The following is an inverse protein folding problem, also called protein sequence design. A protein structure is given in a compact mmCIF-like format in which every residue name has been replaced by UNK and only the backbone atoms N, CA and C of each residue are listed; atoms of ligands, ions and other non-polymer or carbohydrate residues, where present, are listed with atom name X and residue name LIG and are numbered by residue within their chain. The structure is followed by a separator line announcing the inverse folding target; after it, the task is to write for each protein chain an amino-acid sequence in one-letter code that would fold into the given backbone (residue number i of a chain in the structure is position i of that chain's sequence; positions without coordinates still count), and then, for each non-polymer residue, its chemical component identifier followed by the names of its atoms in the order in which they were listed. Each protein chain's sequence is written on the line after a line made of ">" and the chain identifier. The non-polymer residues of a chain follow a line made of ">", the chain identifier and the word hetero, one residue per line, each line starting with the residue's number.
data_IF_704855204769
#
_entry.id   IF_704855204769
#
_cell.length_a   1.000
_cell.length_b   1.000
_cell.length_c   1.000
_cell.angle_alpha   90.00
_cell.angle_beta   90.00
_cell.angle_gamma   90.00
#
_symmetry.space_group_name_H-M   'P 1'
#
loop_
_entity.id
_entity.type
_entity.pdbx_description
1 polymer ?
#
# COMPACT_ATOMS: atom_id res chain seq x y z
N UNK A 1 5.27 -11.35 12.92
CA UNK A 1 6.01 -12.14 13.78
C UNK A 1 6.58 -11.38 15.00
N UNK A 2 8.07 -10.31 14.75
CA UNK A 2 7.82 -9.27 15.38
C UNK A 2 7.20 -8.75 16.89
N UNK A 3 5.75 -8.65 16.18
CA UNK A 3 4.90 -7.57 16.84
C UNK A 3 4.00 -8.82 17.82
N UNK A 4 3.94 -10.12 17.84
CA UNK A 4 3.77 -10.94 18.34
C UNK A 4 4.73 -11.14 19.40
N UNK A 5 5.82 -10.94 19.68
CA UNK A 5 7.00 -11.09 20.66
C UNK A 5 7.27 -9.82 21.33
N UNK A 6 6.90 -8.58 20.94
CA UNK A 6 7.22 -7.70 21.66
C UNK A 6 6.04 -6.78 22.19
N UNK A 7 4.62 -7.49 21.86
CA UNK A 7 3.57 -6.47 22.31
C UNK A 7 3.47 -6.95 23.61
N UNK A 8 2.79 -5.76 24.52
CA UNK A 8 2.23 -6.55 25.99
C UNK A 8 0.75 -6.93 25.52
N UNK A 9 -0.15 -7.94 26.71
CA UNK A 9 -1.21 -7.98 26.58
C UNK A 9 -2.34 -7.03 26.67
N UNK A 10 -3.43 -7.27 25.81
CA UNK A 10 -4.07 -5.60 25.33
C UNK A 10 -3.67 -4.79 24.19
N UNK A 11 -2.48 -5.35 24.22
CA UNK A 11 -2.02 -4.47 22.96
C UNK A 11 -2.43 -4.22 21.67
N UNK A 12 -2.10 -2.97 21.01
CA UNK A 12 -2.63 -2.77 19.32
C UNK A 12 -1.62 -2.97 18.27
N UNK A 13 -1.84 -3.88 17.55
CA UNK A 13 -1.27 -3.97 15.84
C UNK A 13 -2.10 -3.19 15.06
N UNK A 14 -1.22 -1.96 14.20
CA UNK A 14 -1.50 -2.01 12.54
C UNK A 14 -0.22 -2.24 11.97
N UNK A 15 -0.70 -2.83 11.30
CA UNK A 15 0.01 -3.29 9.74
C UNK A 15 -0.28 -2.78 8.36
N UNK A 16 0.56 -2.30 8.17
CA UNK A 16 0.67 -1.69 6.48
C UNK A 16 0.81 -3.32 5.44
N UNK A 17 -0.29 -3.33 4.31
CA UNK A 17 0.44 -4.63 3.61
C UNK A 17 -0.96 -4.34 2.13
N UNK A 18 -0.32 -5.04 1.19
CA UNK A 18 -0.83 -4.86 0.17
C UNK A 18 -2.05 -5.85 -0.13
N UNK A 19 -1.74 -6.81 -0.98
CA UNK A 19 -2.65 -7.87 -1.46
C UNK A 19 -3.17 -8.89 -0.46
N UNK A 20 -3.59 -9.73 -0.48
CA UNK A 20 -4.07 -10.66 0.18
C UNK A 20 -4.14 -12.21 -0.43
N UNK A 21 -4.04 -12.14 -1.84
CA UNK A 21 -4.08 -13.19 -2.14
C UNK A 21 -2.98 -14.58 -2.21
N UNK A 22 -2.20 -14.22 -1.84
CA UNK A 22 -0.43 -15.39 -1.46
C UNK A 22 -1.42 -16.19 -0.29
N UNK A 23 -1.06 -17.63 -0.35
CA UNK A 23 -1.46 -18.59 1.27
C UNK A 23 -0.52 -17.97 1.85
N UNK A 24 0.30 -17.39 2.13
CA UNK A 24 1.09 -17.01 2.96
C UNK A 24 0.97 -16.03 3.85
N UNK A 25 0.17 -15.47 3.05
CA UNK A 25 -0.47 -13.76 3.94
C UNK A 25 -1.61 -14.06 4.49
N UNK A 26 -2.58 -15.38 3.68
CA UNK A 26 -3.51 -15.78 4.27
C UNK A 26 -3.58 -16.35 5.53
N UNK A 27 -2.73 -17.17 5.77
CA UNK A 27 -1.95 -18.09 7.14
C UNK A 27 -1.51 -16.34 7.60
N UNK A 28 -0.88 -15.51 7.87
CA UNK A 28 -0.82 -14.44 8.14
C UNK A 28 -1.60 -14.00 9.30
N UNK A 29 -2.97 -13.82 8.23
CA UNK A 29 -4.22 -13.15 8.53
C UNK A 29 -5.26 -14.20 9.41
N UNK A 30 -5.16 -15.28 9.58
CA UNK A 30 -5.41 -16.15 10.39
C UNK A 30 -4.63 -16.14 11.53
N UNK A 31 -3.38 -16.12 11.72
CA UNK A 31 -2.96 -15.82 12.97
C UNK A 31 -2.80 -14.79 13.52
N UNK A 32 -3.14 -13.67 12.92
CA UNK A 32 -3.48 -11.96 13.58
C UNK A 32 -4.80 -12.38 13.86
N UNK A 33 -6.31 -13.14 13.61
CA UNK A 33 -7.26 -13.15 14.00
C UNK A 33 -7.19 -14.17 15.52
N UNK A 34 -6.24 -15.16 15.25
CA UNK A 34 -6.02 -15.94 16.68
C UNK A 34 -5.61 -15.74 17.91
N UNK A 35 -4.79 -14.67 17.54
CA UNK A 35 -3.61 -14.08 18.36
C UNK A 35 -4.71 -12.70 19.22
N UNK A 36 -5.61 -11.65 18.21
CA UNK A 36 -5.93 -10.32 19.01
C UNK A 36 -7.64 -10.72 18.65
N UNK A 37 -8.43 -9.58 19.39
CA UNK A 37 -10.10 -9.91 20.12
C UNK A 37 -10.34 -9.59 18.89
N UNK A 38 -10.16 -8.75 18.43
CA UNK A 38 -10.66 -7.83 17.02
C UNK A 38 -9.24 -7.49 15.93
N UNK A 39 -9.63 -7.92 14.89
CA UNK A 39 -8.88 -7.88 13.52
C UNK A 39 -9.57 -7.50 12.47
N UNK A 40 -9.72 -5.91 12.07
CA UNK A 40 -9.82 -5.13 10.87
C UNK A 40 -9.15 -4.52 10.07
N UNK A 41 -9.62 -4.68 8.89
CA UNK A 41 -9.17 -4.40 7.58
C UNK A 41 -9.47 -3.20 7.28
N UNK A 42 -8.91 -2.01 6.52
CA UNK A 42 -8.82 -0.40 6.44
C UNK A 42 -8.04 -0.33 5.28
N UNK A 43 -8.56 0.47 4.22
CA UNK A 43 -7.84 1.72 3.45
C UNK A 43 -8.26 3.20 3.97
N UNK A 44 -7.15 3.26 4.82
CA UNK A 44 -7.28 5.31 4.96
C UNK A 44 -7.89 5.66 3.82
N UNK A 45 -8.40 7.17 4.01
CA UNK A 45 -8.49 7.97 2.81
C UNK A 45 -6.94 8.78 2.49
N UNK A 46 -5.99 8.83 3.28
CA UNK A 46 -4.85 9.29 3.27
C UNK A 46 -3.87 8.11 2.57
N UNK A 47 -3.90 7.22 2.33
CA UNK A 47 -3.49 6.54 1.35
C UNK A 47 -3.86 6.80 -0.11
N UNK A 48 -3.16 6.44 -0.63
CA UNK A 48 -3.65 6.79 -2.33
C UNK A 48 -4.53 5.76 -2.69
N UNK A 49 -5.65 6.13 -3.19
CA UNK A 49 -6.79 5.11 -3.53
C UNK A 49 -6.29 4.24 -4.31
N UNK A 50 -5.57 4.64 -5.57
CA UNK A 50 -5.82 3.65 -6.92
C UNK A 50 -4.48 2.84 -6.62
N UNK A 51 -3.96 2.42 -5.41
CA UNK A 51 -2.34 1.56 -5.28
C UNK A 51 -3.43 0.34 -4.24
N UNK A 52 -2.75 -0.95 -4.22
CA UNK A 52 -3.15 -1.56 -3.37
C UNK A 52 -3.24 -1.88 -1.77
N UNK A 53 -2.70 -0.62 -1.02
CA UNK A 53 -2.38 -0.33 0.26
C UNK A 53 -3.20 -0.28 1.26
N UNK A 54 -3.44 -1.14 2.20
CA UNK A 54 -4.66 -1.31 3.16
C UNK A 54 -3.44 -1.64 4.61
N UNK A 55 -4.54 -1.52 5.48
CA UNK A 55 -3.77 -1.63 6.28
C UNK A 55 -5.04 -2.53 7.91
N UNK A 56 -4.36 -3.32 8.59
CA UNK A 56 -4.99 -4.55 9.26
C UNK A 56 -4.56 -3.67 10.43
N UNK A 57 -5.86 -3.36 11.53
CA UNK A 57 -5.66 -3.09 12.75
C UNK A 57 -6.06 -3.89 13.43
N UNK A 58 -5.04 -4.45 14.24
CA UNK A 58 -5.32 -5.61 15.38
C UNK A 58 -5.17 -5.19 16.96
N UNK A 59 -6.70 -5.17 17.39
CA UNK A 59 -6.92 -4.93 19.19
C UNK A 59 -7.03 -6.06 20.03
N UNK A 60 -6.50 -5.49 21.10
CA UNK A 60 -6.99 -6.71 22.41
C UNK A 60 -5.68 -7.92 22.14
N UNK A 61 -3.98 -7.87 21.93
CA UNK A 61 -3.45 -8.42 22.13
C UNK A 61 -3.48 -9.95 23.41
N UNK A 62 -4.20 -11.25 22.78
CA UNK A 62 -4.22 -11.97 23.79
C UNK A 62 -3.10 -12.45 24.59
N UNK A 63 -1.77 -12.04 24.58
CA UNK A 63 -0.43 -12.57 25.32
C UNK A 63 0.17 -13.41 24.34
N UNK A 64 1.21 -13.26 24.65
CA UNK A 64 2.54 -14.42 24.02
C UNK A 64 2.21 -15.76 24.02
N UNK A 65 1.48 -15.61 25.60
CA UNK A 65 1.58 -18.03 25.49
C UNK A 65 0.62 -18.56 24.38
N UNK A 66 -0.30 -17.73 23.91
CA UNK A 66 -1.99 -17.82 22.75
C UNK A 66 -0.32 -18.41 21.25
N UNK A 67 0.33 -17.75 21.50
CA UNK A 67 0.82 -17.37 20.04
C UNK A 67 2.55 -18.55 20.21
N UNK A 68 3.12 -18.34 21.08
CA UNK A 68 4.01 -18.79 21.23
C UNK A 68 4.53 -20.53 20.27
N UNK A 69 3.37 -21.64 20.64
CA UNK A 69 3.65 -23.08 19.57
C UNK A 69 3.81 -22.05 17.96
N UNK A 70 2.76 -21.30 17.77
CA UNK A 70 2.54 -21.01 16.29
C UNK A 70 4.07 -20.17 16.18
N UNK A 71 4.54 -19.77 16.77
CA UNK A 71 5.97 -18.78 16.50
C UNK A 71 6.85 -19.58 16.35
N UNK A 72 6.84 -20.79 17.38
CA UNK A 72 7.82 -21.70 17.65
C UNK A 72 7.85 -22.39 16.32
N UNK A 73 6.28 -23.29 15.19
CA UNK A 73 6.35 -23.54 14.36
C UNK A 73 6.49 -23.27 13.29
N UNK A 74 6.98 -21.63 12.96
CA UNK A 74 6.80 -20.46 11.95
C UNK A 74 8.42 -20.74 11.90
N UNK A 75 9.39 -20.62 13.11
CA UNK A 75 10.94 -20.63 12.96
C UNK A 75 11.43 -22.03 12.76
N UNK A 76 10.96 -23.12 13.30
CA UNK A 76 11.46 -24.49 12.42
C UNK A 76 11.24 -24.69 11.23
N UNK A 77 10.02 -24.35 10.60
CA UNK A 77 10.05 -24.27 9.04
C UNK A 77 10.57 -23.15 8.28
N UNK A 78 11.68 -22.54 8.95
CA UNK A 78 12.23 -21.49 7.86
C UNK A 78 13.59 -21.43 7.10
N UNK A 79 13.59 -23.00 8.24
CA UNK A 79 15.19 -23.43 7.47
C UNK A 79 15.27 -24.19 5.77
N UNK A 80 14.68 -23.76 5.10
CA UNK A 80 14.19 -24.57 3.29
C UNK A 80 13.58 -23.08 2.51
N UNK A 81 14.72 -23.53 1.69
CA UNK A 81 14.83 -21.94 0.62
C UNK A 81 13.92 -22.12 -0.99
N UNK A 82 12.74 -22.93 -0.11
CA UNK A 82 11.69 -23.13 -1.20
C UNK A 82 10.26 -22.55 -0.52
N UNK A 83 9.81 -21.57 -0.91
CA UNK A 83 8.32 -20.96 -0.95
C UNK A 83 7.13 -21.70 -0.27
N UNK A 84 7.26 -22.92 0.02
CA UNK A 84 5.98 -23.90 -0.25
C UNK A 84 5.25 -24.32 0.66
N UNK A 85 6.09 -23.64 2.30
CA UNK A 85 5.39 -24.51 3.30
C UNK A 85 4.27 -23.12 4.18
N UNK A 86 3.40 -23.84 4.04
CA UNK A 86 2.22 -22.81 4.63
C UNK A 86 2.59 -23.06 6.17
N UNK A 87 1.83 -21.66 6.79
CA UNK A 87 2.25 -22.11 8.20
C UNK A 87 0.66 -23.39 8.72
N UNK A 88 -0.32 -23.12 8.16
CA UNK A 88 -1.58 -23.67 8.22
C UNK A 88 -1.62 -24.30 6.83
N UNK A 89 -2.47 -25.36 6.51
CA UNK A 89 -3.04 -26.04 5.82
C UNK A 89 -4.25 -25.68 5.30
N UNK A 90 -4.77 -25.83 4.07
CA UNK A 90 -5.74 -25.31 3.23
C UNK A 90 -7.06 -25.59 4.33
N UNK A 91 -6.93 -26.97 4.05
CA UNK A 91 -8.18 -27.44 5.05
C UNK A 91 -8.52 -27.64 6.42
N UNK A 92 -7.28 -26.64 7.45
CA UNK A 92 -7.28 -26.61 8.50
C UNK A 92 -7.96 -25.06 8.81
N UNK A 93 -8.42 -23.90 8.08
CA UNK A 93 -8.96 -22.92 7.68
C UNK A 93 -10.25 -23.17 8.04
N UNK A 94 -10.46 -22.63 8.95
CA UNK A 94 -12.26 -22.29 8.82
C UNK A 94 -12.88 -21.22 7.14
N UNK A 95 -13.99 -21.97 7.11
CA UNK A 95 -14.59 -21.92 5.78
C UNK A 95 -15.03 -20.10 5.58
N UNK A 96 -15.89 -19.38 7.06
CA UNK A 96 -16.12 -18.05 7.05
C UNK A 96 -14.83 -17.48 7.40
N UNK A 97 -14.03 -17.68 7.92
CA UNK A 97 -12.99 -16.97 7.94
C UNK A 97 -12.30 -16.81 6.34
N UNK A 98 -12.28 -18.19 5.18
CA UNK A 98 -11.69 -17.77 3.73
C UNK A 98 -13.04 -17.16 3.11
N UNK A 99 -14.05 -17.32 3.20
CA UNK A 99 -15.26 -16.72 2.73
C UNK A 99 -14.84 -14.93 2.95
N UNK A 100 -14.45 -14.65 4.44
CA UNK A 100 -14.71 -13.27 4.82
C UNK A 100 -13.14 -12.54 4.19
N UNK A 101 -11.89 -13.16 3.85
CA UNK A 101 -10.80 -12.65 3.28
C UNK A 101 -11.44 -12.57 1.68
N UNK A 102 -12.04 -13.38 1.44
CA UNK A 102 -12.32 -13.07 -0.04
C UNK A 102 -13.01 -12.22 -0.81
N UNK A 103 -14.10 -12.11 0.31
CA UNK A 103 -15.00 -10.56 0.16
C UNK A 103 -14.44 -9.37 0.58
N UNK A 104 -13.28 -9.65 1.17
CA UNK A 104 -12.84 -8.24 1.48
C UNK A 104 -11.50 -8.21 0.41
N UNK A 105 -10.93 -8.94 -0.20
CA UNK A 105 -9.90 -9.00 -1.08
C UNK A 105 -10.81 -8.35 -2.47
N UNK A 106 -11.81 -9.14 -2.71
CA UNK A 106 -12.95 -8.79 -3.89
C UNK A 106 -13.03 -7.14 -3.62
N UNK A 107 -13.76 -6.97 -2.16
CA UNK A 107 -14.26 -5.29 -2.20
C UNK A 107 -12.93 -4.15 -2.50
N UNK A 108 -11.78 -4.69 -1.77
CA UNK A 108 -11.03 -3.73 -2.16
C UNK A 108 -10.38 -3.84 -3.28
N UNK A 109 -10.02 -4.90 -4.03
CA UNK A 109 -9.66 -4.63 -5.55
C UNK A 109 -10.73 -4.32 -6.36
N UNK A 110 -12.23 -4.31 -6.16
CA UNK A 110 -12.99 -3.43 -7.13
C UNK A 110 -13.26 -1.94 -6.89
N UNK A 111 -12.83 -1.73 -5.46
CA UNK A 111 -12.77 -0.31 -5.43
C UNK A 111 -10.70 0.42 -6.25
N UNK A 112 -10.44 -0.85 -5.83
CA UNK A 112 -9.31 -0.09 -6.52
C UNK A 112 -9.00 0.37 -8.54
N UNK A 113 -9.77 -0.52 -9.14
CA UNK A 113 -9.77 -0.98 -10.56
C UNK A 113 -10.80 0.29 -10.22
N UNK A 114 -12.25 0.74 -9.67
CA UNK A 114 -12.75 1.74 -10.20
C UNK A 114 -12.19 3.09 -9.82
N UNK A 115 -11.17 2.63 -9.13
CA UNK A 115 -10.64 4.46 -8.81
C UNK A 115 -9.29 4.67 -9.55
N UNK A 116 -8.74 3.46 -10.44
CA UNK A 116 -8.11 3.77 -11.53
C UNK A 116 -8.07 4.39 -12.91
N UNK A 117 -9.72 3.61 -12.83
CA UNK A 117 -10.38 4.10 -13.99
C UNK A 117 -10.88 5.42 -13.95
N UNK A 118 -11.46 5.87 -12.47
CA UNK A 118 -12.03 7.33 -12.87
C UNK A 118 -10.62 8.40 -12.86
N UNK A 119 -9.42 7.94 -12.47
CA UNK A 119 -8.30 8.73 -12.28
C UNK A 119 -7.89 8.86 -14.28
N UNK A 120 -7.91 8.01 -14.70
CA UNK A 120 -7.34 7.73 -16.01
C UNK A 120 -8.91 8.52 -16.72
N UNK A 121 -9.71 8.76 -16.21
CA UNK A 121 -10.83 9.54 -17.23
C UNK A 121 -10.65 10.76 -16.97
N UNK A 122 -10.51 11.15 -15.51
CA UNK A 122 -10.14 12.69 -14.92
C UNK A 122 -9.78 13.49 -15.47
N UNK A 123 -8.51 12.59 -15.22
CA UNK A 123 -7.03 13.25 -16.00
C UNK A 123 -6.96 14.09 -17.44
N UNK A 124 -8.07 12.99 -18.06
CA UNK A 124 -8.29 14.18 -19.36
C UNK A 124 -9.17 14.79 -19.56
N UNK A 125 -10.01 15.03 -18.55
CA UNK A 125 -11.51 15.90 -18.02
C UNK A 125 -11.19 17.33 -17.10
N UNK A 126 -10.22 17.12 -16.63
CA UNK A 126 -9.87 18.03 -15.20
C UNK A 126 -9.75 19.44 -15.25
N UNK A 127 -10.25 20.49 -15.09
CA UNK A 127 -10.42 21.75 -14.95
C UNK A 127 -9.31 22.73 -14.24
N UNK A 128 -9.18 24.01 -14.02
CA UNK A 128 -8.80 24.51 -12.99
C UNK A 128 -9.86 24.83 -11.62
N UNK A 129 -10.69 24.34 -12.17
CA UNK A 129 -12.19 25.04 -10.87
C UNK A 129 -12.04 23.55 -9.95
N UNK A 130 -11.81 22.11 -10.51
CA UNK A 130 -11.68 21.50 -9.70
C UNK A 130 -10.56 20.86 -8.83
N UNK A 131 -9.40 21.59 -9.21
CA UNK A 131 -8.09 22.00 -8.72
C UNK A 131 -8.34 22.61 -7.16
N UNK A 132 -8.96 23.66 -7.78
CA UNK A 132 -9.69 24.74 -6.15
C UNK A 132 -10.39 23.78 -5.31
N UNK A 133 -11.38 23.32 -5.85
CA UNK A 133 -12.45 22.79 -5.07
C UNK A 133 -11.72 21.70 -4.12
N UNK A 134 -10.94 20.61 -4.83
CA UNK A 134 -9.80 19.55 -3.96
C UNK A 134 -9.13 20.52 -2.98
N UNK A 135 -8.25 21.54 -3.46
CA UNK A 135 -7.86 22.19 -2.35
C UNK A 135 -8.53 22.44 -1.09
N UNK A 136 -9.19 23.10 -1.43
CA UNK A 136 -10.89 23.41 -0.43
C UNK A 136 -11.21 22.14 0.34
N UNK A 137 -11.38 21.00 -0.17
CA UNK A 137 -11.92 20.20 0.53
C UNK A 137 -10.54 19.13 1.55
N UNK A 138 -9.62 19.21 1.39
CA UNK A 138 -8.06 18.71 1.56
C UNK A 138 -8.07 19.78 3.18
N UNK A 139 -7.95 20.97 3.14
CA UNK A 139 -8.25 21.85 3.88
C UNK A 139 -9.21 21.43 5.16
N UNK A 140 -10.19 21.24 4.20
CA UNK A 140 -11.44 21.19 5.41
C UNK A 140 -11.38 19.61 6.06
N UNK A 141 -10.99 19.04 5.64
CA UNK A 141 -10.70 17.53 5.75
C UNK A 141 -9.14 17.87 6.89
N UNK A 142 -8.56 18.12 6.90
CA UNK A 142 -7.60 18.53 7.93
C UNK A 142 -7.85 19.20 8.64
N UNK A 143 -8.85 20.28 8.83
CA UNK A 143 -9.49 20.97 9.95
C UNK A 143 -10.45 20.56 10.69
N UNK A 144 -11.10 19.58 10.01
CA UNK A 144 -11.94 18.43 10.81
C UNK A 144 -11.15 17.82 11.55
N UNK A 145 -10.36 16.69 11.57
CA UNK A 145 -9.04 15.71 11.47
C UNK A 145 -8.25 17.41 13.29
N UNK A 146 -7.91 18.20 13.05
CA UNK A 146 -7.35 18.98 13.99
C UNK A 146 -8.35 19.40 15.17
N UNK A 147 -9.64 19.17 14.78
CA UNK A 147 -10.64 19.39 15.61
C UNK A 147 -11.51 18.35 16.41
N UNK A 148 -11.40 17.80 15.92
CA UNK A 148 -12.08 16.18 15.99
C UNK A 148 -11.27 15.10 17.35
N UNK A 149 -9.56 15.53 16.78
CA UNK A 149 -8.86 15.04 17.80
C UNK A 149 -8.06 15.95 18.50
N UNK A 150 -8.07 17.21 18.74
CA UNK A 150 -7.84 18.23 19.62
C UNK A 150 -6.31 18.29 19.60
N UNK A 151 -5.98 18.55 18.06
CA UNK A 151 -4.26 18.15 18.13
C UNK A 151 -3.90 19.66 18.07
N UNK A 152 -2.79 19.56 19.20
CA UNK A 152 -2.26 21.03 20.22
C UNK A 152 -0.83 20.84 19.33
N UNK A 153 -0.51 22.49 18.77
CA UNK A 153 1.38 22.02 18.79
C UNK A 153 1.96 21.28 20.06
N UNK A 154 3.31 20.94 19.42
CA UNK A 154 4.44 20.38 20.55
C UNK A 154 4.66 20.71 21.25
N UNK A 155 4.84 21.33 22.17
CA UNK A 155 5.63 22.06 23.33
C UNK A 155 6.71 22.32 22.60
N UNK A 156 7.66 23.28 22.35
CA UNK A 156 8.77 23.35 22.08
C UNK A 156 10.08 22.85 22.29
N UNK A 157 10.13 22.91 23.60
CA UNK A 157 10.95 22.00 24.34
C UNK A 157 11.39 20.64 24.40
N UNK A 158 10.19 19.82 23.94
CA UNK A 158 10.36 18.51 23.55
C UNK A 158 10.55 18.19 22.22
N UNK A 159 10.32 19.29 21.16
CA UNK A 159 10.73 18.62 19.66
C UNK A 159 12.58 18.41 19.89
N UNK A 160 12.22 16.87 19.19
CA UNK A 160 13.46 16.27 18.89
C UNK A 160 14.55 16.88 18.03
N UNK A 161 13.97 17.72 17.22
CA UNK A 161 14.96 18.21 16.53
C UNK A 161 13.90 19.65 15.77
N UNK A 162 14.69 20.61 16.59
CA UNK A 162 13.67 21.87 16.79
C UNK A 162 14.00 22.65 15.29
N UNK A 163 12.65 23.75 15.25
CA UNK A 163 12.33 24.03 13.78
C UNK A 163 13.28 25.12 13.29
N UNK A 164 14.14 25.76 14.86
CA UNK A 164 14.94 26.41 14.18
C UNK A 164 16.84 25.52 13.65
N UNK A 165 16.57 25.06 14.05
CA UNK A 165 17.95 23.57 13.62
C UNK A 165 17.42 23.04 12.00
N UNK A 166 16.01 23.07 11.48
CA UNK A 166 15.50 22.91 10.65
C UNK A 166 16.00 23.83 9.66
N UNK A 167 15.08 25.07 10.16
CA UNK A 167 15.46 26.27 9.23
C UNK A 167 16.74 27.19 8.84
N UNK A 168 17.96 26.60 10.13
CA UNK A 168 19.43 26.53 9.92
C UNK A 168 20.24 25.61 8.74
N UNK A 169 19.33 24.58 8.98
CA UNK A 169 19.91 23.72 7.90
C UNK A 169 19.06 23.33 6.29
N UNK A 170 17.89 24.38 6.33
CA UNK A 170 17.03 25.09 5.34
C UNK A 170 18.37 25.60 3.64
N UNK A 171 19.12 26.43 4.69
CA UNK A 171 19.98 27.51 3.38
C UNK A 171 20.72 26.79 2.44
N UNK A 172 21.18 25.28 2.63
CA UNK A 172 21.82 24.35 2.35
C UNK A 172 21.01 23.20 1.02
N UNK A 173 19.95 23.33 1.37
CA UNK A 173 18.71 22.30 0.50
C UNK A 173 18.52 22.99 -0.79
N UNK A 174 18.80 22.59 -2.10
CA UNK A 174 18.25 22.55 -3.39
C UNK A 174 16.86 22.89 -3.34
N UNK A 175 16.47 24.35 -3.88
CA UNK A 175 15.04 25.06 -3.77
C UNK A 175 14.33 23.89 -4.86
N UNK A 176 13.40 22.82 -4.12
CA UNK A 176 12.33 22.74 -4.88
C UNK A 176 11.33 23.09 -5.69
N UNK A 177 11.96 23.26 -6.85
CA UNK A 177 10.84 24.24 -7.74
C UNK A 177 8.88 24.06 -7.15
N UNK A 178 8.38 24.82 -6.50
CA UNK A 178 6.96 24.92 -6.49
C UNK A 178 6.14 24.89 -7.71
N UNK A 179 6.86 25.72 -8.93
CA UNK A 179 6.08 25.66 -10.18
C UNK A 179 5.85 24.22 -10.39
N UNK A 180 4.11 24.31 -10.85
CA UNK A 180 3.01 23.09 -11.68
C UNK A 180 3.97 23.22 -12.36
N UNK A 181 5.17 22.00 -13.02
CA UNK A 181 5.21 22.50 -14.91
C UNK A 181 3.72 21.12 -15.46
N UNK A 182 3.95 21.38 -16.57
CA UNK A 182 2.61 20.72 -17.03
C UNK A 182 3.04 19.43 -17.06
N UNK A 183 1.99 18.80 -16.90
CA UNK A 183 1.92 17.30 -17.01
C UNK A 183 1.79 16.30 -17.93
N UNK A 184 2.19 17.27 -19.04
CA UNK A 184 1.87 16.68 -20.31
C UNK A 184 2.61 15.30 -21.42
N UNK A 185 4.09 15.37 -20.27
CA UNK A 185 4.77 14.20 -20.13
C UNK A 185 5.85 13.44 -19.26
N UNK A 186 6.01 12.61 -19.23
CA UNK A 186 6.66 12.08 -17.74
C UNK A 186 8.33 12.51 -17.32
N UNK A 187 8.97 12.65 -16.88
CA UNK A 187 10.15 13.21 -16.34
C UNK A 187 11.10 12.88 -17.59
N UNK A 188 10.97 11.68 -17.89
CA UNK A 188 12.07 11.09 -18.55
C UNK A 188 12.09 11.29 -19.95
N UNK A 189 10.66 11.82 -20.70
CA UNK A 189 10.34 12.35 -21.73
C UNK A 189 10.55 13.81 -21.86
N UNK A 190 10.47 14.93 -20.57
CA UNK A 190 10.93 16.19 -20.42
C UNK A 190 12.44 15.92 -20.52
N UNK A 191 13.45 15.04 -19.59
CA UNK A 191 14.51 15.07 -20.29
C UNK A 191 14.72 14.30 -21.39
N UNK A 192 14.13 14.44 -22.20
CA UNK A 192 14.73 13.76 -23.66
C UNK A 192 14.27 14.86 -24.36
N UNK A 193 13.25 15.73 -24.56
CA UNK A 193 13.06 16.58 -25.01
C UNK A 193 13.97 18.10 -24.99
N UNK A 194 14.91 17.87 -23.88
CA UNK A 194 15.53 19.30 -23.50
C UNK A 194 17.07 18.68 -24.34
N UNK A 195 17.43 17.09 -24.65
CA UNK A 195 18.29 16.91 -25.20
C UNK A 195 18.14 16.49 -26.92
N UNK A 196 16.91 16.39 -27.38
CA UNK A 196 16.60 15.98 -28.42
C UNK A 196 15.71 16.72 -29.55
N UNK A 197 15.97 17.01 -30.36
CA UNK A 197 14.69 17.75 -31.65
C UNK A 197 14.34 16.95 -32.00
N UNK A 198 12.71 17.64 -32.29
CA UNK A 198 11.50 16.82 -31.91
C UNK A 198 11.44 15.53 -33.40
N UNK A 199 12.37 15.52 -34.63
CA UNK A 199 12.72 14.64 -35.37
C UNK A 199 13.60 13.54 -34.94
N UNK A 200 14.20 13.76 -34.42
CA UNK A 200 15.47 12.57 -33.71
C UNK A 200 14.80 12.02 -32.92
N UNK A 201 13.64 12.12 -31.47
CA UNK A 201 12.84 11.50 -30.45
C UNK A 201 11.66 11.04 -31.51
N UNK A 202 11.23 11.34 -32.41
CA UNK A 202 9.92 11.04 -33.19
C UNK A 202 10.81 9.72 -34.37
N UNK A 203 11.50 9.76 -34.61
CA UNK A 203 12.97 8.58 -35.10
C UNK A 203 13.48 7.48 -34.04
N UNK A 204 13.51 7.63 -33.10
CA UNK A 204 14.36 7.09 -31.89
C UNK A 204 13.19 6.10 -31.07
N UNK A 205 11.72 6.53 -31.09
CA UNK A 205 10.68 6.17 -30.68
C UNK A 205 10.01 4.91 -31.78
N UNK A 206 10.34 5.57 -33.09
CA UNK A 206 9.71 4.45 -34.01
C UNK A 206 10.82 3.18 -34.16
N UNK A 207 11.94 3.78 -34.03
CA UNK A 207 12.76 2.82 -33.65
C UNK A 207 13.02 1.34 -32.20
N UNK A 208 12.41 1.93 -31.90
CA UNK A 208 12.31 1.82 -30.26
C UNK A 208 10.74 0.43 -30.32
N UNK A 209 9.61 1.68 -30.74
CA UNK A 209 8.45 0.20 -31.66
C UNK A 209 8.55 -0.37 -32.62
N UNK A 210 9.80 -0.76 -33.62
CA UNK A 210 10.05 -1.54 -34.58
C UNK A 210 10.87 -2.56 -34.27
N UNK A 211 11.81 -2.32 -33.36
CA UNK A 211 12.17 -3.37 -32.16
C UNK A 211 11.37 -4.04 -31.17
N UNK A 212 10.69 -2.81 -31.16
CA UNK A 212 9.81 -4.09 -29.72
C UNK A 212 9.34 -5.58 -30.72
N UNK A 213 10.03 -6.25 -30.64
CA UNK A 213 9.48 -7.79 -30.60
C UNK A 213 7.99 -8.27 -29.91
N UNK A 214 6.83 -8.14 -30.38
CA UNK A 214 5.73 -8.77 -29.22
C UNK A 214 6.21 -10.06 -28.49
N UNK A 215 6.17 -9.75 -27.44
CA UNK A 215 6.34 -10.96 -26.49
C UNK A 215 4.54 -11.36 -27.10
N UNK A 216 4.45 -12.25 -27.17
CA UNK A 216 3.21 -12.75 -27.29
C UNK A 216 3.27 -13.50 -25.71
N UNK A 217 2.49 -12.44 -24.84
CA UNK A 217 2.25 -12.86 -23.78
C UNK A 217 1.34 -14.35 -23.55
N UNK A 218 2.07 -14.95 -23.43
CA UNK A 218 1.30 -16.73 -23.47
C UNK A 218 0.78 -16.43 -21.55
N UNK A 219 -0.47 -16.02 -22.08
CA UNK A 219 -1.76 -16.16 -20.93
C UNK A 219 -1.81 -17.98 -21.41
N UNK A 220 -1.10 -18.69 -20.17
CA UNK A 220 -1.25 -19.79 -19.97
C UNK A 220 -3.04 -19.81 -19.56
N UNK A 221 -3.68 -20.47 -20.49
CA UNK A 221 -5.17 -20.59 -20.42
C UNK A 221 -5.37 -21.43 -18.75
N UNK A 222 -4.37 -22.12 -18.51
CA UNK A 222 -4.31 -22.50 -17.12
C UNK A 222 -3.65 -21.64 -16.06
N UNK A 223 -4.98 -20.41 -15.77
CA UNK A 223 -4.98 -20.36 -14.03
C UNK A 223 -5.10 -21.48 -13.09
N UNK A 224 -3.80 -21.75 -12.65
CA UNK A 224 -3.50 -23.09 -12.06
C UNK A 224 -4.96 -22.80 -10.63
N UNK A 225 -6.15 -23.11 -10.54
CA UNK A 225 -6.57 -22.86 -9.33
C UNK A 225 -6.18 -23.70 -8.69
N UNK A 226 -5.31 -23.99 -7.43
CA UNK A 226 -5.27 -24.96 -6.05
C UNK A 226 -6.58 -25.09 -5.28
N UNK A 227 -7.07 -26.01 -5.92
CA UNK A 227 -8.37 -26.85 -5.68
C UNK A 227 -7.77 -27.58 -4.00
N UNK A 228 -9.14 -28.30 -3.08
CA UNK A 228 -8.65 -28.27 -1.85
C UNK A 228 -7.92 -30.05 -1.93
N UNK A 229 -7.41 -30.31 -3.12
CA UNK A 229 -6.94 -31.56 -3.32
C UNK A 229 -5.72 -31.35 -3.94
N UNK A 230 -4.66 -30.49 -3.57
CA UNK A 230 -3.34 -29.93 -4.00
C UNK A 230 -2.78 -29.71 -2.65
#
# INVERSE_FOLDING_TARGET
>A
MVALMILEKGGTFVLKMFTMFECNTLCRMYLLCCAFDSVQIKKPLTSKQGNSEIYVVCRGFKGFQCVEPLIHKFFSTSNRTLSYNCLFPLNELPKDFLSSVYKCSKYFSELQMQVIENNIKWFYQKTENDIKSLTELQYCVANTYVNRFQIKPIDPSQEIVGQNKLRAIQFDLPKVSTTKTDMNCSFAEKMRQVEYLELDEAKLLQDQVNSYKQTPWKYDKEVSWFTSED
#
